data_IF_149504859257
#
_entry.id   IF_149504859257
#
_cell.length_a   1.000
_cell.length_b   1.000
_cell.length_c   1.000
_cell.angle_alpha   90.00
_cell.angle_beta   90.00
_cell.angle_gamma   90.00
#
_symmetry.space_group_name_H-M   'P 1'
#
loop_
_entity.id
_entity.type
_entity.pdbx_description
1 polymer ?
#
# COMPACT_ATOMS: atom_id res chain seq x y z
N UNK A 1 35.73 -16.20 -11.18
CA UNK A 1 34.49 -16.00 -10.16
C UNK A 1 33.17 -15.25 -9.98
N UNK A 2 33.36 -14.55 -11.33
CA UNK A 2 31.80 -13.80 -11.95
C UNK A 2 30.89 -14.73 -12.63
N UNK A 3 31.20 -16.20 -13.09
CA UNK A 3 30.10 -16.93 -13.80
C UNK A 3 29.41 -17.66 -13.21
N UNK A 4 29.67 -17.67 -11.72
CA UNK A 4 29.19 -18.38 -10.60
C UNK A 4 27.56 -18.02 -10.02
N UNK A 5 27.95 -16.65 -9.92
CA UNK A 5 26.78 -15.54 -9.87
C UNK A 5 25.53 -15.69 -10.28
N UNK A 6 25.83 -16.43 -11.73
CA UNK A 6 24.81 -15.84 -12.44
C UNK A 6 23.76 -17.04 -13.17
N UNK A 7 24.07 -18.23 -12.22
CA UNK A 7 23.35 -19.45 -11.99
C UNK A 7 22.20 -19.65 -10.69
N UNK A 8 22.24 -18.63 -10.26
CA UNK A 8 22.01 -18.47 -8.61
C UNK A 8 20.58 -17.81 -8.76
N UNK A 9 19.50 -17.92 -9.97
CA UNK A 9 18.27 -16.79 -9.28
C UNK A 9 17.42 -17.27 -8.49
N UNK A 10 16.39 -16.55 -8.45
CA UNK A 10 15.42 -16.63 -7.10
C UNK A 10 15.26 -18.44 -6.49
N UNK A 11 15.92 -19.53 -6.95
CA UNK A 11 16.06 -21.12 -6.12
C UNK A 11 17.09 -20.40 -5.38
N UNK A 12 18.17 -19.68 -5.18
CA UNK A 12 19.57 -19.49 -4.11
C UNK A 12 18.73 -18.69 -2.92
N UNK A 13 17.71 -18.08 -3.20
CA UNK A 13 16.63 -17.28 -1.91
C UNK A 13 16.75 -18.28 -0.67
N UNK A 14 17.07 -17.82 0.68
CA UNK A 14 16.79 -18.72 2.25
C UNK A 14 15.92 -19.40 1.52
N UNK A 15 15.12 -20.52 2.61
CA UNK A 15 13.76 -20.90 2.63
C UNK A 15 12.83 -19.76 3.69
N UNK A 16 13.87 -19.32 4.54
CA UNK A 16 13.07 -18.50 5.40
C UNK A 16 12.33 -16.93 4.65
N UNK A 17 12.91 -16.90 3.56
CA UNK A 17 12.99 -15.72 2.86
C UNK A 17 11.31 -16.11 2.00
N UNK A 18 11.42 -17.28 1.53
CA UNK A 18 10.15 -18.17 1.23
C UNK A 18 8.97 -17.88 2.14
N UNK A 19 9.41 -18.22 3.25
CA UNK A 19 8.64 -18.66 4.23
C UNK A 19 7.64 -17.16 4.47
N UNK A 20 8.63 -16.28 4.52
CA UNK A 20 8.23 -14.52 4.69
C UNK A 20 7.48 -14.23 3.60
N UNK A 21 7.68 -14.40 2.78
CA UNK A 21 7.13 -14.12 1.39
C UNK A 21 5.28 -14.58 1.27
N UNK A 22 5.18 -16.00 1.76
CA UNK A 22 4.15 -16.74 1.89
C UNK A 22 3.19 -16.11 3.02
N UNK A 23 3.71 -15.58 4.06
CA UNK A 23 3.21 -15.21 5.43
C UNK A 23 2.90 -13.71 4.89
N UNK A 24 2.96 -13.24 3.98
CA UNK A 24 2.56 -11.70 3.26
C UNK A 24 1.58 -11.97 2.62
N UNK A 25 1.97 -12.93 1.71
CA UNK A 25 0.68 -13.37 0.13
C UNK A 25 -0.58 -14.04 0.80
N UNK A 26 -1.08 -14.77 2.00
CA UNK A 26 -1.50 -15.15 2.54
C UNK A 26 -2.22 -14.12 3.50
N UNK A 27 -1.49 -13.15 4.26
CA UNK A 27 -2.26 -12.06 4.99
C UNK A 27 -2.89 -10.77 4.24
N UNK A 28 -2.16 -10.88 3.20
CA UNK A 28 -2.51 -10.42 1.88
C UNK A 28 -4.19 -10.62 1.10
N UNK A 29 -3.80 -12.02 0.79
CA UNK A 29 -5.17 -12.35 0.51
C UNK A 29 -6.25 -12.20 1.42
N UNK A 30 -5.80 -12.50 2.79
CA UNK A 30 -7.14 -12.17 3.69
C UNK A 30 -7.78 -10.94 3.70
N UNK A 31 -6.77 -9.50 3.92
CA UNK A 31 -6.85 -8.42 3.93
C UNK A 31 -7.63 -8.01 2.58
N UNK A 32 -6.87 -8.19 2.01
CA UNK A 32 -7.91 -7.91 0.44
C UNK A 32 -9.41 -8.44 0.11
N UNK A 33 -9.58 -9.63 0.45
CA UNK A 33 -10.72 -9.85 0.31
C UNK A 33 -11.61 -9.11 1.36
N UNK A 34 -11.24 -8.69 2.45
CA UNK A 34 -12.06 -7.73 3.24
C UNK A 34 -12.40 -6.26 2.27
N UNK A 35 -11.12 -6.25 2.26
CA UNK A 35 -10.86 -4.61 1.52
C UNK A 35 -11.72 -4.69 0.78
N UNK A 36 -11.90 -5.66 -0.31
CA UNK A 36 -12.43 -5.29 -1.86
C UNK A 36 -14.38 -5.31 -1.49
N UNK A 37 -14.57 -5.92 -0.97
CA UNK A 37 -15.89 -5.80 -0.07
C UNK A 37 -16.52 -5.15 0.83
N UNK A 38 -15.28 -4.17 1.99
CA UNK A 38 -15.86 -3.14 2.85
C UNK A 38 -16.69 -2.49 2.59
N UNK A 39 -16.15 -1.56 1.72
CA UNK A 39 -16.98 -0.06 0.74
C UNK A 39 -18.18 -0.48 0.51
N UNK A 40 -18.49 -1.41 -0.15
CA UNK A 40 -19.54 -1.98 -0.34
C UNK A 40 -20.78 -2.65 0.22
N UNK A 41 -20.11 -2.97 1.50
CA UNK A 41 -20.85 -3.56 3.09
C UNK A 41 -21.17 -2.39 3.44
N UNK A 42 -20.47 -1.65 3.89
CA UNK A 42 -20.81 0.02 4.71
C UNK A 42 -21.85 0.81 3.97
N UNK A 43 -21.89 0.65 2.56
CA UNK A 43 -23.08 1.59 2.04
C UNK A 43 -23.94 0.78 1.42
N UNK A 44 -24.85 -0.45 1.15
CA UNK A 44 -25.61 -1.36 1.04
C UNK A 44 -25.92 -1.92 2.05
N UNK A 45 -25.42 -2.44 3.28
CA UNK A 45 -25.91 -3.16 4.53
C UNK A 45 -26.29 -2.25 5.27
N UNK A 46 -25.13 -1.53 5.89
CA UNK A 46 -24.64 -0.61 7.25
C UNK A 46 -25.78 0.94 7.06
N UNK A 47 -25.94 0.90 5.66
CA UNK A 47 -26.42 2.33 5.04
C UNK A 47 -25.45 3.43 5.52
N UNK A 48 -24.30 3.84 5.13
CA UNK A 48 -23.25 4.79 5.30
C UNK A 48 -23.09 5.32 4.61
N UNK A 49 -22.60 6.74 4.69
CA UNK A 49 -22.23 7.92 3.09
C UNK A 49 -20.93 7.30 2.61
N UNK A 50 -20.54 8.11 1.67
CA UNK A 50 -19.14 8.13 1.24
C UNK A 50 -18.32 8.65 2.12
N UNK A 51 -18.58 9.69 2.74
CA UNK A 51 -17.44 10.40 3.52
C UNK A 51 -17.03 9.76 4.97
N UNK A 52 -18.05 8.47 5.45
CA UNK A 52 -17.50 7.84 6.50
C UNK A 52 -16.83 6.35 5.79
N UNK A 53 -16.99 6.41 4.87
CA UNK A 53 -16.10 5.38 3.67
C UNK A 53 -14.27 5.92 3.63
N UNK A 54 -14.97 6.78 3.16
CA UNK A 54 -13.41 7.77 3.09
C UNK A 54 -12.85 8.02 4.51
N UNK A 55 -13.09 8.89 5.05
CA UNK A 55 -13.08 8.89 6.90
C UNK A 55 -12.10 7.29 7.38
N UNK A 56 -12.81 6.49 7.44
CA UNK A 56 -12.75 4.94 7.73
C UNK A 56 -11.17 4.51 7.45
N UNK A 57 -11.35 4.45 5.85
CA UNK A 57 -10.14 4.11 4.75
C UNK A 57 -8.93 4.81 4.98
N UNK A 58 -9.03 6.57 4.59
CA UNK A 58 -8.29 7.20 5.14
C UNK A 58 -7.35 7.28 6.57
N UNK A 59 -8.38 7.40 7.66
CA UNK A 59 -7.32 6.72 9.00
C UNK A 59 -6.76 5.64 9.49
N UNK A 60 -7.56 4.53 8.25
CA UNK A 60 -6.52 3.53 8.21
C UNK A 60 -5.39 3.13 7.68
N UNK A 61 -5.06 3.91 6.29
CA UNK A 61 -4.11 4.02 6.05
C UNK A 61 -3.03 4.85 6.45
N UNK A 62 -3.40 6.25 7.11
CA UNK A 62 -2.67 7.72 8.22
C UNK A 62 -1.92 6.05 9.36
N UNK A 63 -2.70 5.63 10.25
CA UNK A 63 -2.77 4.83 11.17
C UNK A 63 -1.67 3.60 10.41
N UNK A 64 -1.78 2.72 9.85
CA UNK A 64 -0.92 2.27 9.16
C UNK A 64 0.84 2.66 9.16
N UNK A 65 1.09 3.73 8.36
CA UNK A 65 2.14 4.84 8.02
C UNK A 65 2.64 5.05 9.20
N UNK A 66 2.13 6.03 10.43
CA UNK A 66 2.29 6.30 11.05
C UNK A 66 2.69 5.32 12.26
N UNK A 67 2.16 4.19 12.57
CA UNK A 67 2.66 2.76 13.31
C UNK A 67 4.17 2.27 12.95
N UNK A 68 3.93 2.14 11.32
CA UNK A 68 5.26 1.25 10.83
C UNK A 68 6.60 2.32 10.90
N UNK A 69 6.12 3.22 11.19
CA UNK A 69 7.68 4.80 11.32
C UNK A 69 7.87 4.37 12.88
N UNK A 70 7.14 3.92 13.94
CA UNK A 70 7.44 3.98 15.41
C UNK A 70 7.95 2.36 15.20
N UNK A 71 7.05 0.94 14.71
CA UNK A 71 8.02 0.06 14.37
C UNK A 71 9.46 -0.17 14.24
N UNK A 72 9.51 0.27 13.20
CA UNK A 72 10.82 0.32 12.82
C UNK A 72 11.60 0.77 14.15
N UNK A 73 11.75 1.81 14.90
CA UNK A 73 12.46 2.47 15.56
C UNK A 73 12.74 1.11 16.79
N UNK A 74 11.46 0.68 17.05
CA UNK A 74 10.93 -0.22 17.87
C UNK A 74 11.67 -1.60 17.71
N UNK A 75 11.41 -2.27 16.32
CA UNK A 75 12.32 -3.24 16.02
C UNK A 75 13.81 -3.31 16.19
N UNK A 76 14.18 -2.31 16.01
CA UNK A 76 16.25 -2.04 15.90
C UNK A 76 16.52 -2.00 17.13
N UNK A 77 15.58 -1.85 18.52
CA UNK A 77 16.27 -1.22 19.76
C UNK A 77 16.13 -3.24 20.48
N UNK A 78 15.06 -3.44 20.11
CA UNK A 78 14.73 -4.55 20.91
C UNK A 78 15.21 -6.14 20.41
N UNK A 79 15.92 -5.69 18.95
CA UNK A 79 16.41 -7.09 17.89
C UNK A 79 15.57 -8.35 18.26
N UNK A 80 14.62 -8.17 18.26
CA UNK A 80 13.54 -9.54 18.32
C UNK A 80 12.82 -9.43 17.47
N UNK A 81 13.23 -9.21 15.75
CA UNK A 81 12.13 -9.02 14.71
C UNK A 81 11.30 -9.88 14.59
N UNK A 82 11.46 -10.80 14.66
CA UNK A 82 10.03 -12.25 14.51
C UNK A 82 9.14 -11.95 15.72
N UNK A 83 9.34 -11.29 16.98
CA UNK A 83 8.25 -11.45 18.11
C UNK A 83 7.18 -10.34 17.35
N UNK A 84 7.94 -9.31 17.01
CA UNK A 84 7.42 -8.07 16.84
C UNK A 84 6.71 -8.39 15.32
N UNK A 85 7.61 -9.21 14.24
CA UNK A 85 6.33 -9.41 13.41
C UNK A 85 5.27 -10.40 13.40
N UNK A 86 5.23 -11.56 14.45
CA UNK A 86 4.28 -12.38 14.92
C UNK A 86 3.43 -11.45 15.86
N UNK A 87 3.78 -10.96 16.69
CA UNK A 87 2.51 -9.76 16.77
C UNK A 87 1.12 -9.09 16.02
N UNK A 88 2.35 -8.17 15.05
CA UNK A 88 1.91 -7.40 14.24
C UNK A 88 1.19 -8.12 13.33
N UNK A 89 1.00 -9.38 12.76
CA UNK A 89 0.02 -10.19 11.82
C UNK A 89 -0.58 -11.08 13.17
N UNK A 90 -0.47 -11.48 14.15
CA UNK A 90 -0.91 -12.28 15.07
C UNK A 90 -2.29 -10.59 15.21
N UNK A 91 -2.24 -9.91 15.11
CA UNK A 91 -2.96 -8.69 15.92
C UNK A 91 -4.01 -8.37 14.54
N UNK A 92 -3.36 -8.20 13.35
CA UNK A 92 -4.58 -8.43 12.33
C UNK A 92 -5.02 -9.85 11.91
N UNK A 93 -4.76 -11.13 11.83
CA UNK A 93 -5.55 -12.47 12.44
C UNK A 93 -6.79 -11.88 13.31
N UNK A 94 -6.30 -11.91 14.48
CA UNK A 94 -7.51 -11.69 15.33
C UNK A 94 -8.58 -10.51 14.83
N UNK A 95 -7.88 -9.61 14.16
CA UNK A 95 -9.37 -9.04 13.75
C UNK A 95 -10.59 -9.03 13.17
N UNK A 96 -9.95 -10.42 11.96
CA UNK A 96 -10.71 -11.04 10.92
C UNK A 96 -11.95 -11.37 11.41
N UNK A 97 -11.94 -12.48 12.38
CA UNK A 97 -13.41 -13.05 13.20
C UNK A 97 -14.55 -11.27 13.27
N UNK A 98 -13.81 -10.56 13.87
CA UNK A 98 -14.45 -9.07 14.35
C UNK A 98 -15.91 -9.03 12.71
N UNK A 99 -15.31 -8.73 11.37
CA UNK A 99 -15.90 -8.34 10.56
C UNK A 99 -16.93 -8.69 10.03
N UNK A 100 -16.63 -10.55 10.18
CA UNK A 100 -18.54 -11.07 9.94
C UNK A 100 -19.66 -11.22 11.31
N UNK A 101 -18.94 -10.80 12.23
CA UNK A 101 -19.53 -10.42 13.58
C UNK A 101 -20.07 -9.07 13.95
N UNK A 102 -19.27 -7.93 13.19
CA UNK A 102 -19.90 -6.61 13.23
C UNK A 102 -20.91 -6.73 12.55
N UNK A 103 -22.13 -6.13 13.85
CA UNK A 103 -23.45 -5.75 13.87
C UNK A 103 -23.34 -4.20 13.43
N UNK A 104 -22.67 -3.45 13.89
CA UNK A 104 -22.77 -2.13 14.16
C UNK A 104 -21.43 -1.42 13.08
N UNK A 105 -21.43 -0.23 12.73
CA UNK A 105 -20.53 0.38 12.21
C UNK A 105 -19.33 0.71 13.20
N UNK A 106 -19.51 0.75 14.10
CA UNK A 106 -18.67 0.98 15.44
C UNK A 106 -17.22 -0.12 15.68
N UNK A 107 -18.20 -1.11 15.60
CA UNK A 107 -17.49 -2.81 15.48
C UNK A 107 -16.46 -2.92 14.76
N UNK A 108 -16.44 -2.36 13.13
CA UNK A 108 -16.13 -2.66 11.84
C UNK A 108 -15.00 -1.66 11.87
N UNK A 109 -15.19 0.13 12.02
CA UNK A 109 -14.23 1.09 12.48
C UNK A 109 -13.40 0.28 13.91
N UNK A 110 -13.27 -0.23 14.87
CA UNK A 110 -12.25 -0.88 15.83
C UNK A 110 -12.07 -1.88 15.24
N UNK A 111 -12.41 -2.22 14.66
CA UNK A 111 -11.62 -3.93 13.76
C UNK A 111 -10.75 -3.39 12.80
N UNK A 112 -11.36 -2.65 11.47
CA UNK A 112 -9.91 -1.68 10.89
C UNK A 112 -8.77 -0.98 11.53
N UNK A 113 -9.33 -0.41 12.07
CA UNK A 113 -8.03 0.47 13.45
C UNK A 113 -7.13 -0.71 13.71
N UNK A 114 -7.76 -1.65 14.13
CA UNK A 114 -6.85 -2.69 14.99
C UNK A 114 -5.76 -3.38 14.14
N UNK A 115 -6.86 -3.74 12.64
CA UNK A 115 -5.69 -4.23 11.42
C UNK A 115 -5.23 -3.36 11.18
N UNK A 116 -4.66 -2.46 10.97
CA UNK A 116 -4.09 -0.89 10.32
C UNK A 116 -2.82 -1.30 11.64
N UNK A 117 -2.87 -1.30 13.07
CA UNK A 117 -1.99 -1.10 14.22
C UNK A 117 -1.20 -2.31 13.14
N UNK A 118 -1.65 -3.41 13.38
CA UNK A 118 -1.03 -4.72 13.48
C UNK A 118 -0.34 -4.33 11.85
N UNK A 119 -0.64 -4.36 10.58
CA UNK A 119 -0.18 -4.11 9.51
C UNK A 119 1.46 -3.12 9.92
N UNK A 120 1.06 -1.74 10.58
CA UNK A 120 2.03 -0.95 10.39
C UNK A 120 3.08 -1.43 11.41
N UNK A 121 2.74 -2.14 12.53
CA UNK A 121 4.12 -3.15 13.27
C UNK A 121 4.20 -4.00 12.29
N UNK A 122 4.11 -5.01 11.37
CA UNK A 122 4.56 -6.11 10.97
C UNK A 122 5.74 -5.73 9.90
N UNK A 123 5.29 -4.44 9.06
CA UNK A 123 5.94 -4.21 8.31
C UNK A 123 7.65 -3.87 8.00
N UNK A 124 7.76 -2.71 9.23
CA UNK A 124 9.42 -2.64 9.04
C UNK A 124 10.11 -3.73 9.62
N UNK A 125 9.85 -4.73 10.59
CA UNK A 125 10.66 -5.97 11.59
C UNK A 125 10.46 -7.44 10.42
N UNK A 126 8.95 -7.31 9.58
CA UNK A 126 9.07 -8.27 8.35
C UNK A 126 10.51 -7.94 7.26
N UNK A 127 10.47 -7.14 6.75
CA UNK A 127 11.64 -6.32 5.93
C UNK A 127 12.70 -6.18 6.79
N UNK A 128 12.98 -5.95 8.02
CA UNK A 128 14.77 -6.49 8.62
C UNK A 128 14.91 -7.52 8.77
N UNK A 129 13.95 -8.46 9.12
CA UNK A 129 14.01 -10.13 8.66
C UNK A 129 14.76 -10.93 7.56
N UNK A 130 13.84 -10.30 6.68
CA UNK A 130 14.56 -10.17 5.50
C UNK A 130 15.49 -10.43 4.59
N UNK A 131 16.33 -8.73 5.25
CA UNK A 131 17.76 -8.45 5.20
C UNK A 131 18.44 -9.12 5.86
N UNK A 132 18.26 -9.66 7.06
CA UNK A 132 18.76 -10.50 8.05
C UNK A 132 19.51 -11.80 7.60
N UNK A 133 18.75 -12.48 7.38
CA UNK A 133 18.24 -14.13 6.92
C UNK A 133 18.78 -13.88 5.08
N UNK A 134 19.22 -13.04 4.32
CA UNK A 134 19.51 -13.00 3.20
C UNK A 134 21.20 -12.38 3.48
N UNK A 135 22.17 -13.07 2.59
CA UNK A 135 23.33 -12.58 2.07
C UNK A 135 23.72 -11.27 1.36
N UNK A 136 24.52 -10.56 1.19
CA UNK A 136 23.96 -8.90 1.06
C UNK A 136 23.85 -9.40 -0.77
N UNK A 137 24.30 -10.28 -1.26
CA UNK A 137 24.53 -10.14 -2.91
C UNK A 137 22.97 -11.08 -3.57
N UNK A 138 22.19 -11.18 -2.24
CA UNK A 138 21.29 -12.19 -2.55
C UNK A 138 19.70 -11.00 -2.28
N UNK A 139 20.21 -10.11 -1.56
CA UNK A 139 18.74 -8.85 -0.97
C UNK A 139 17.96 -8.60 -1.85
N UNK A 140 18.59 -7.93 -3.10
CA UNK A 140 17.57 -7.81 -4.25
C UNK A 140 16.67 -8.77 -4.51
N UNK A 141 17.00 -10.14 -5.39
CA UNK A 141 16.51 -11.10 -5.19
C UNK A 141 15.10 -11.33 -4.44
N UNK A 142 15.84 -11.70 -2.80
CA UNK A 142 14.97 -11.42 -2.14
C UNK A 142 13.63 -10.83 -1.75
N UNK A 143 14.08 -9.50 -1.68
CA UNK A 143 12.87 -8.52 -1.30
C UNK A 143 12.21 -8.61 -2.85
N UNK A 144 12.71 -8.59 -4.26
CA UNK A 144 11.49 -9.03 -5.41
C UNK A 144 10.89 -10.23 -5.31
N UNK A 145 11.14 -11.47 -4.76
CA UNK A 145 10.89 -12.57 -4.34
C UNK A 145 9.51 -12.53 -2.91
N UNK A 146 10.03 -11.43 -2.37
CA UNK A 146 8.58 -11.30 -1.42
C UNK A 146 7.66 -10.08 -1.58
N UNK A 147 7.88 -9.33 -2.67
CA UNK A 147 7.31 -8.63 -2.94
C UNK A 147 6.12 -8.90 -4.09
N UNK A 148 7.30 -9.79 -5.36
CA UNK A 148 6.26 -10.55 -5.92
C UNK A 148 5.07 -11.66 -4.99
N UNK A 149 5.14 -12.09 -4.00
CA UNK A 149 4.03 -12.52 -3.46
C UNK A 149 3.15 -11.68 -2.43
N UNK A 150 3.34 -10.62 -2.26
CA UNK A 150 2.85 -9.85 -1.85
C UNK A 150 1.44 -9.57 -2.98
N UNK A 151 2.12 -8.96 -4.04
CA UNK A 151 1.39 -8.73 -5.50
C UNK A 151 0.16 -9.47 -6.11
N UNK A 152 0.82 -11.04 -5.60
CA UNK A 152 0.05 -12.64 -5.83
C UNK A 152 -1.12 -12.27 -4.58
N UNK A 153 -0.88 -11.67 -3.69
CA UNK A 153 -2.20 -12.13 -2.89
C UNK A 153 -2.75 -10.77 -2.94
N UNK A 154 -2.56 -9.32 -3.36
CA UNK A 154 -3.30 -8.35 -3.34
C UNK A 154 -3.97 -8.93 -4.74
N UNK A 155 -3.72 -9.46 -5.58
CA UNK A 155 -4.26 -10.45 -7.03
C UNK A 155 -5.79 -10.89 -6.76
N UNK A 156 -5.04 -12.13 -5.91
CA UNK A 156 -5.76 -13.06 -5.74
C UNK A 156 -7.05 -13.10 -4.47
N UNK A 157 -6.80 -11.98 -3.69
CA UNK A 157 -7.61 -11.72 -2.59
C UNK A 157 -9.20 -11.23 -3.51
N UNK A 158 -9.07 -9.85 -3.97
CA UNK A 158 -10.43 -9.27 -5.03
C UNK A 158 -10.77 -10.78 -5.87
N UNK A 159 -10.07 -11.38 -6.77
CA UNK A 159 -10.29 -12.18 -7.64
C UNK A 159 -11.14 -13.88 -6.70
N UNK A 160 -10.85 -14.44 -5.30
CA UNK A 160 -11.39 -15.58 -4.64
C UNK A 160 -12.40 -14.87 -4.23
N UNK A 161 -12.88 -12.91 -3.89
CA UNK A 161 -14.09 -13.05 -3.59
C UNK A 161 -15.37 -12.79 -4.72
N UNK A 162 -14.93 -12.74 -5.72
CA UNK A 162 -15.58 -13.15 -6.97
C UNK A 162 -16.03 -14.37 -6.89
N UNK A 163 -15.12 -15.19 -7.21
CA UNK A 163 -15.77 -17.01 -7.04
C UNK A 163 -16.88 -16.78 -5.64
N UNK A 164 -15.95 -16.75 -4.18
CA UNK A 164 -16.70 -16.48 -3.02
C UNK A 164 -18.45 -15.98 -2.70
N UNK A 165 -18.36 -14.76 -3.44
CA UNK A 165 -19.70 -14.35 -3.76
C UNK A 165 -20.60 -14.83 -4.58
N UNK A 166 -20.03 -15.37 -5.53
CA UNK A 166 -21.08 -16.14 -6.37
C UNK A 166 -21.27 -17.92 -5.64
N UNK A 167 -20.45 -18.23 -5.25
CA UNK A 167 -20.45 -19.83 -4.26
C UNK A 167 -21.51 -19.51 -3.26
N UNK A 168 -21.68 -18.39 -2.40
CA UNK A 168 -22.05 -18.24 -1.32
C UNK A 168 -23.42 -16.90 -1.47
N UNK A 169 -24.13 -17.13 -2.82
CA UNK A 169 -25.39 -16.28 -2.80
C UNK A 169 -25.34 -14.77 -2.74
N UNK A 170 -23.94 -13.96 -2.48
CA UNK A 170 -23.71 -12.51 -2.56
C UNK A 170 -23.36 -12.42 -0.70
N UNK A 171 -22.94 -13.72 0.21
CA UNK A 171 -23.39 -13.76 1.47
C UNK A 171 -21.92 -13.16 1.65
N UNK A 172 -21.73 -11.21 1.99
CA UNK A 172 -20.60 -10.91 2.58
C UNK A 172 -19.99 -11.62 3.94
N UNK A 173 -21.03 -11.49 4.94
CA UNK A 173 -20.33 -12.67 6.32
C UNK A 173 -19.92 -13.99 6.33
N UNK A 174 -20.00 -15.45 5.10
CA UNK A 174 -19.64 -16.16 4.57
C UNK A 174 -17.93 -15.70 4.07
N UNK A 175 -17.99 -14.62 3.06
CA UNK A 175 -16.64 -14.62 2.41
C UNK A 175 -15.48 -14.10 3.73
N UNK A 176 -16.14 -13.20 4.54
CA UNK A 176 -15.23 -12.23 5.63
C UNK A 176 -14.69 -13.81 6.87
N UNK A 177 -15.49 -15.14 7.07
CA UNK A 177 -15.38 -15.61 7.52
C UNK A 177 -14.16 -16.65 6.88
N UNK A 178 -14.39 -16.87 5.80
CA UNK A 178 -13.41 -17.38 4.57
C UNK A 178 -12.11 -16.67 4.58
N UNK A 179 -12.00 -15.11 4.67
CA UNK A 179 -11.01 -14.88 4.71
C UNK A 179 -9.92 -14.86 5.64
N UNK A 180 -10.70 -15.18 7.41
CA UNK A 180 -10.32 -15.77 8.55
C UNK A 180 -8.86 -16.82 8.21
N UNK A 181 -9.36 -17.58 7.39
CA UNK A 181 -8.55 -18.70 7.19
C UNK A 181 -7.17 -18.84 6.64
N UNK A 182 -6.65 -17.94 5.49
CA UNK A 182 -5.57 -17.46 4.98
C UNK A 182 -4.87 -16.54 6.37
N UNK A 183 -5.83 -15.51 6.68
CA UNK A 183 -4.74 -14.83 8.15
C UNK A 183 -4.16 -15.93 9.09
N UNK A 184 -4.84 -16.74 9.71
CA UNK A 184 -4.12 -17.65 10.80
C UNK A 184 -3.07 -18.63 10.28
N UNK A 185 -3.50 -18.82 8.71
CA UNK A 185 -2.82 -19.83 8.26
C UNK A 185 -1.29 -18.77 8.12
N UNK A 186 -1.20 -17.50 7.92
CA UNK A 186 -0.22 -17.10 7.76
C UNK A 186 1.09 -16.51 9.23
N UNK A 187 -0.10 -16.66 10.35
CA UNK A 187 0.48 -16.28 11.45
C UNK A 187 1.38 -18.00 11.72
N UNK A 188 0.66 -18.77 11.47
CA UNK A 188 1.04 -19.99 11.94
C UNK A 188 2.50 -20.41 11.18
N UNK A 189 2.36 -20.22 9.72
CA UNK A 189 3.51 -19.96 8.92
C UNK A 189 4.59 -19.02 9.43
N UNK A 190 4.42 -18.37 9.98
CA UNK A 190 5.25 -17.31 10.72
C UNK A 190 6.02 -17.68 11.75
N UNK A 191 5.20 -18.55 12.71
CA UNK A 191 6.07 -19.30 14.05
C UNK A 191 6.38 -20.36 13.83
N UNK A 192 6.13 -20.93 12.81
CA UNK A 192 6.47 -22.51 12.34
C UNK A 192 7.83 -22.66 11.54
N UNK A 193 8.01 -22.15 10.29
CA UNK A 193 9.05 -21.96 9.48
C UNK A 193 9.86 -20.66 9.21
N UNK A 194 9.64 -19.77 10.52
CA UNK A 194 10.66 -18.50 10.32
C UNK A 194 10.97 -18.66 11.44
N UNK A 195 12.25 -18.47 11.44
CA UNK A 195 13.63 -18.91 12.74
C UNK A 195 14.33 -17.00 12.34
N UNK A 196 14.06 -17.10 13.99
CA UNK A 196 15.02 -15.64 14.32
C UNK A 196 16.41 -15.94 13.88
N UNK A 197 17.09 -14.98 13.05
CA UNK A 197 18.41 -14.98 12.74
C UNK A 197 19.34 -15.18 14.32
N UNK A 198 20.45 -15.67 14.80
CA UNK A 198 21.57 -15.82 15.82
C UNK A 198 21.50 -14.35 15.54
N UNK A 199 21.67 -14.11 16.92
CA UNK A 199 22.19 -12.71 17.23
C UNK A 199 23.63 -12.11 16.42
N UNK A 200 23.28 -11.50 15.79
CA UNK A 200 24.48 -10.60 15.15
C UNK A 200 25.05 -9.88 16.08
N UNK A 201 26.22 -11.01 16.35
CA UNK A 201 27.65 -9.90 17.19
C UNK A 201 27.88 -8.11 16.72
N UNK A 202 27.60 -7.85 15.66
CA UNK A 202 27.38 -6.34 15.21
C UNK A 202 26.14 -5.59 16.23
N UNK A 203 26.61 -5.52 17.01
CA UNK A 203 26.19 -3.85 18.11
C UNK A 203 25.83 -2.80 16.96
N UNK A 204 24.67 -2.75 16.06
CA UNK A 204 24.35 -1.83 15.75
C UNK A 204 24.02 -0.75 16.66
N UNK A 205 24.83 0.24 16.30
CA UNK A 205 24.20 1.74 17.24
C UNK A 205 23.06 1.91 17.11
N UNK A 206 22.14 2.14 18.08
CA UNK A 206 20.84 2.32 18.13
C UNK A 206 20.18 3.43 17.63
N UNK A 207 20.00 3.40 16.42
CA UNK A 207 19.56 4.41 15.66
C UNK A 207 18.97 5.43 16.15
N UNK A 208 19.68 6.71 16.42
CA UNK A 208 18.99 7.80 16.88
C UNK A 208 17.23 7.96 16.38
N UNK A 209 16.69 7.99 17.57
CA UNK A 209 15.17 8.66 17.80
C UNK A 209 15.51 9.50 16.84
N UNK A 210 14.03 9.64 16.08
CA UNK A 210 13.88 10.81 15.49
C UNK A 210 13.89 12.21 16.40
N UNK A 211 14.94 13.01 16.18
CA UNK A 211 15.03 14.75 17.03
C UNK A 211 14.46 15.79 15.83
N UNK A 212 13.11 16.49 16.56
CA UNK A 212 13.08 17.07 15.33
C UNK A 212 14.09 18.22 15.13
N UNK A 213 15.31 18.51 16.00
CA UNK A 213 16.32 19.20 15.64
C UNK A 213 17.28 18.67 14.06
N UNK A 214 16.95 17.41 14.06
CA UNK A 214 17.33 16.62 12.64
C UNK A 214 16.73 16.92 11.76
N UNK A 215 15.28 17.57 11.28
CA UNK A 215 14.87 17.91 10.42
C UNK A 215 14.82 19.52 9.91
N UNK A 216 15.77 19.86 10.54
CA UNK A 216 16.30 21.43 10.32
C UNK A 216 17.12 20.78 9.14
N UNK A 217 18.14 19.59 9.11
CA UNK A 217 19.53 19.72 8.80
C UNK A 217 19.11 19.04 7.39
N UNK A 218 17.83 18.54 7.02
CA UNK A 218 17.40 17.60 5.76
C UNK A 218 17.78 18.42 4.44
N UNK A 219 17.68 19.87 4.52
CA UNK A 219 18.17 20.66 3.27
C UNK A 219 16.59 21.24 2.41
N UNK A 220 16.81 22.33 1.35
CA UNK A 220 15.76 22.60 0.98
C UNK A 220 15.29 21.91 -0.59
N UNK A 221 15.78 20.89 -0.94
CA UNK A 221 15.52 20.00 -1.99
C UNK A 221 14.84 18.49 -1.38
N UNK A 222 15.13 18.18 -0.27
CA UNK A 222 13.99 17.37 0.42
C UNK A 222 12.78 17.91 0.52
N UNK A 223 12.47 19.08 1.41
CA UNK A 223 11.32 19.44 1.45
C UNK A 223 10.49 19.82 -0.07
N UNK A 224 11.04 20.17 -0.95
CA UNK A 224 10.59 20.22 -2.06
C UNK A 224 9.71 18.96 -2.79
N UNK A 225 10.90 18.15 -2.82
CA UNK A 225 10.48 16.71 -3.07
C UNK A 225 9.48 16.02 -2.01
N UNK A 226 9.81 16.26 -0.80
CA UNK A 226 8.47 15.99 0.07
C UNK A 226 7.23 16.90 -0.05
N UNK A 227 7.09 18.00 -0.29
CA UNK A 227 6.06 18.90 -0.01
C UNK A 227 5.39 18.06 -1.85
N UNK A 228 5.45 18.27 -2.57
CA UNK A 228 5.14 17.39 -3.98
C UNK A 228 5.10 16.39 -3.82
N UNK A 229 5.44 15.33 -3.05
CA UNK A 229 4.90 14.06 -2.73
C UNK A 229 3.55 14.20 -2.23
N UNK A 230 3.90 15.04 -1.07
CA UNK A 230 2.58 15.37 -0.01
C UNK A 230 1.53 15.85 -0.91
N UNK A 231 1.33 16.87 -2.18
CA UNK A 231 0.54 17.28 -3.11
C UNK A 231 -0.12 16.16 -3.96
N UNK A 232 1.02 14.85 -4.27
CA UNK A 232 0.71 14.42 -5.00
C UNK A 232 -0.62 12.63 -4.22
N UNK A 233 0.46 12.52 -3.01
CA UNK A 233 -0.62 11.89 -1.85
C UNK A 233 -1.95 12.71 -1.71
N UNK A 234 -2.76 14.14 -1.69
CA UNK A 234 -3.65 14.41 -1.92
C UNK A 234 -4.47 13.94 -3.15
N UNK A 235 -3.52 13.86 -4.35
CA UNK A 235 -4.63 12.99 -5.53
C UNK A 235 -4.81 11.64 -5.06
N UNK A 236 -4.22 10.93 -4.63
CA UNK A 236 -4.76 9.32 -4.49
C UNK A 236 -5.43 9.10 -2.91
N UNK A 237 -6.82 9.49 -3.28
CA UNK A 237 -7.74 9.02 -2.37
C UNK A 237 -7.58 7.48 -2.29
N UNK A 238 -8.63 6.49 -0.99
CA UNK A 238 -8.63 5.07 -1.38
C UNK A 238 -9.42 4.93 -2.81
N UNK A 239 -9.07 3.35 -2.00
CA UNK A 239 -9.32 2.69 -3.78
C UNK A 239 -10.48 2.33 -3.37
N UNK A 240 -10.99 2.55 -2.34
CA UNK A 240 -12.60 2.44 -1.79
C UNK A 240 -13.21 3.31 -2.98
N UNK A 241 -12.82 4.36 -3.60
CA UNK A 241 -13.79 5.17 -4.21
C UNK A 241 -14.13 4.30 -5.59
N UNK A 242 -12.94 3.51 -6.41
CA UNK A 242 -13.48 3.13 -7.23
C UNK A 242 -14.36 1.35 -7.44
N UNK A 243 -14.29 1.03 -5.88
CA UNK A 243 -15.01 0.32 -6.11
C UNK A 243 -16.43 0.81 -5.44
N UNK A 244 -16.91 1.61 -5.00
CA UNK A 244 -18.10 2.35 -5.05
C UNK A 244 -18.33 3.00 -6.13
N UNK A 245 -17.69 3.56 -7.47
CA UNK A 245 -18.24 3.96 -8.53
C UNK A 245 -18.29 2.44 -9.20
N UNK A 246 -18.25 1.27 -9.07
CA UNK A 246 -18.30 -0.35 -9.99
C UNK A 246 -19.79 -0.32 -9.63
N UNK A 247 -20.37 -0.08 -8.08
CA UNK A 247 -21.65 -0.01 -8.01
C UNK A 247 -22.42 0.77 -8.45
N UNK A 248 -21.97 2.38 -8.14
CA UNK A 248 -22.67 3.23 -9.25
C UNK A 248 -22.81 3.00 -10.37
N UNK A 249 -21.86 2.31 -11.39
CA UNK A 249 -22.31 2.04 -12.75
C UNK A 249 -23.54 1.02 -12.84
N UNK A 250 -23.66 0.16 -11.24
CA UNK A 250 -24.77 -0.64 -11.70
C UNK A 250 -24.28 -2.33 -11.78
N UNK A 251 -22.67 -2.46 -11.80
CA UNK A 251 -22.26 -3.34 -11.89
C UNK A 251 -23.00 -4.38 -10.34
N UNK A 252 -23.14 -5.71 -10.88
CA UNK A 252 -23.50 -6.69 -9.79
C UNK A 252 -22.80 -6.40 -8.52
N UNK A 253 -22.95 -6.94 -7.50
CA UNK A 253 -22.03 -6.70 -5.69
C UNK A 253 -21.07 -7.64 -5.89
N UNK A 254 -21.09 -9.48 -6.81
CA UNK A 254 -20.26 -10.16 -6.53
C UNK A 254 -19.16 -9.76 -7.60
N UNK A 255 -19.61 -8.72 -8.93
CA UNK A 255 -18.48 -8.17 -9.55
C UNK A 255 -17.89 -6.98 -9.40
N UNK A 256 -17.99 -6.15 -7.93
CA UNK A 256 -17.39 -4.36 -7.91
C UNK A 256 -15.66 -4.91 -7.65
N UNK A 257 -15.53 -6.23 -6.80
CA UNK A 257 -13.88 -6.27 -6.51
C UNK A 257 -13.55 -6.27 -8.11
N UNK A 258 -13.80 -6.37 -8.87
CA UNK A 258 -12.87 -6.81 -10.56
C UNK A 258 -12.33 -5.52 -10.94
N UNK A 259 -12.82 -4.48 -10.17
CA UNK A 259 -11.72 -2.90 -10.46
C UNK A 259 -10.28 -2.91 -9.58
N UNK A 260 -10.56 -3.85 -8.87
CA UNK A 260 -8.98 -4.15 -8.17
C UNK A 260 -8.66 -5.41 -8.39
N UNK A 261 -9.34 -6.06 -8.98
CA UNK A 261 -8.29 -7.47 -10.65
C UNK A 261 -7.21 -6.33 -11.26
N UNK A 262 -7.92 -5.67 -12.21
CA UNK A 262 -7.99 -5.36 -13.53
C UNK A 262 -6.67 -4.25 -13.18
N UNK A 263 -6.74 -3.22 -12.24
CA UNK A 263 -6.00 -2.27 -11.07
C UNK A 263 -4.85 -2.91 -11.31
N UNK A 264 -4.90 -4.01 -10.25
CA UNK A 264 -3.60 -4.77 -9.79
C UNK A 264 -2.64 -5.47 -10.72
N UNK A 265 -3.87 -6.08 -11.97
CA UNK A 265 -2.91 -6.61 -13.12
C UNK A 265 -2.13 -5.10 -14.22
N UNK A 266 -3.29 -3.82 -14.00
CA UNK A 266 -2.25 -3.17 -14.59
C UNK A 266 -0.98 -2.69 -14.08
N UNK A 267 -0.96 -2.61 -12.86
CA UNK A 267 -0.27 -2.36 -11.89
C UNK A 267 1.42 -3.13 -12.40
N UNK A 268 1.27 -4.60 -11.90
CA UNK A 268 2.03 -5.65 -11.93
C UNK A 268 2.76 -5.78 -13.33
N UNK A 269 1.67 -5.47 -14.67
CA UNK A 269 2.33 -5.07 -16.35
C UNK A 269 3.38 -4.11 -16.28
N UNK A 270 2.56 -2.78 -15.72
CA UNK A 270 3.19 -1.54 -15.93
C UNK A 270 4.95 -1.25 -14.99
N UNK A 271 4.51 -2.01 -13.82
CA UNK A 271 5.59 -1.64 -12.53
C UNK A 271 7.30 -1.98 -13.14
N UNK A 272 7.31 -3.34 -13.60
CA UNK A 272 8.56 -3.52 -14.51
C UNK A 272 8.96 -2.99 -15.15
N UNK A 273 8.54 -2.36 -16.57
CA UNK A 273 9.02 -1.73 -17.39
C UNK A 273 8.71 -0.17 -16.82
N UNK A 274 8.50 0.57 -16.01
CA UNK A 274 8.44 1.89 -15.41
C UNK A 274 9.53 2.13 -14.76
N UNK A 275 9.81 0.65 -13.95
CA UNK A 275 11.30 0.69 -12.94
C UNK A 275 12.34 0.44 -13.86
N UNK A 276 12.66 -0.26 -15.12
CA UNK A 276 13.57 0.15 -16.20
C UNK A 276 14.09 1.12 -16.86
N UNK A 277 12.89 1.94 -17.32
CA UNK A 277 12.54 3.20 -18.00
C UNK A 277 13.31 4.63 -16.97
N UNK A 278 12.82 3.93 -15.37
CA UNK A 278 13.71 5.03 -14.62
C UNK A 278 15.13 4.99 -14.49
N UNK A 279 15.62 3.46 -14.90
CA UNK A 279 17.22 4.03 -14.55
C UNK A 279 17.87 4.19 -15.98
N UNK A 280 17.11 4.43 -17.32
CA UNK A 280 17.51 5.30 -18.60
C UNK A 280 17.55 6.47 -18.81
N UNK A 281 16.00 6.98 -18.05
CA UNK A 281 15.90 8.65 -18.02
C UNK A 281 15.13 8.83 -17.07
N UNK A 282 15.66 10.18 -16.82
CA UNK A 282 15.25 11.40 -15.38
C UNK A 282 14.05 11.02 -15.13
N UNK A 283 13.97 10.36 -13.57
CA UNK A 283 12.58 9.97 -12.32
C UNK A 283 11.99 11.12 -12.96
N UNK A 284 12.00 12.40 -12.70
CA UNK A 284 11.24 13.10 -12.92
C UNK A 284 10.33 13.21 -14.34
N UNK A 285 10.88 12.81 -15.24
CA UNK A 285 10.58 12.27 -16.28
C UNK A 285 9.50 11.17 -16.57
N UNK A 286 9.76 9.73 -15.60
CA UNK A 286 9.17 9.06 -15.31
C UNK A 286 7.67 9.41 -14.34
N UNK A 287 7.94 10.08 -13.40
CA UNK A 287 7.01 10.71 -12.72
C UNK A 287 5.73 11.21 -13.59
N UNK A 288 6.10 12.07 -13.70
CA UNK A 288 5.26 12.77 -15.00
C UNK A 288 4.76 11.98 -16.22
N UNK A 289 5.02 10.82 -16.46
CA UNK A 289 4.05 9.92 -17.14
C UNK A 289 2.94 9.16 -16.67
N UNK A 290 3.39 9.35 -15.02
CA UNK A 290 2.28 8.58 -14.50
C UNK A 290 1.69 9.35 -13.41
N UNK A 291 1.77 10.61 -13.88
CA UNK A 291 1.04 11.77 -13.47
C UNK A 291 -0.21 11.97 -14.47
N UNK A 292 0.40 11.98 -15.96
CA UNK A 292 -0.76 11.81 -16.79
C UNK A 292 -1.41 11.13 -17.11
N UNK A 293 -1.39 9.55 -16.59
CA UNK A 293 -2.13 8.42 -16.81
C UNK A 293 -2.89 8.92 -15.75
N UNK A 294 -2.26 9.14 -14.24
CA UNK A 294 -3.42 9.50 -13.06
C UNK A 294 -4.71 10.37 -13.54
N UNK A 295 -3.99 11.39 -13.95
CA UNK A 295 -4.95 12.45 -14.82
C UNK A 295 -6.30 12.16 -15.77
N UNK A 296 -5.40 11.41 -16.73
CA UNK A 296 -6.44 10.77 -17.80
C UNK A 296 -7.57 9.69 -16.95
N UNK A 297 -7.08 8.63 -15.72
CA UNK A 297 -7.92 7.87 -15.28
C UNK A 297 -8.22 8.70 -14.52
N UNK A 298 -8.43 9.75 -13.46
CA UNK A 298 -9.26 10.78 -13.00
C UNK A 298 -10.69 11.11 -14.17
N UNK A 299 -10.07 11.73 -14.98
CA UNK A 299 -11.07 12.44 -16.05
C UNK A 299 -12.22 11.49 -16.69
N UNK A 300 -11.02 10.26 -17.54
CA UNK A 300 -12.07 8.98 -17.51
C UNK A 300 -13.54 8.73 -16.88
N UNK A 301 -13.00 8.16 -15.63
CA UNK A 301 -13.79 7.97 -14.76
C UNK A 301 -15.03 9.00 -14.19
N UNK A 302 -14.51 10.12 -14.30
CA UNK A 302 -15.33 11.43 -14.05
C UNK A 302 -16.22 11.51 -14.93
N UNK A 303 -15.98 11.52 -16.77
CA UNK A 303 -16.77 12.26 -17.79
C UNK A 303 -17.27 11.43 -18.66
N UNK A 304 -16.79 10.09 -18.63
CA UNK A 304 -17.02 8.84 -19.35
C UNK A 304 -18.18 8.15 -19.08
N UNK A 305 -19.36 8.00 -19.09
CA UNK A 305 -20.29 7.19 -18.63
C UNK A 305 -20.09 5.81 -18.53
N UNK A 306 -20.96 5.24 -17.49
CA UNK A 306 -20.75 3.57 -18.18
C UNK A 306 -19.82 2.92 -17.71
N UNK A 307 -19.88 1.42 -17.85
CA UNK A 307 -19.08 0.25 -17.72
C UNK A 307 -17.62 0.76 -18.15
N UNK A 308 -17.89 1.11 -19.51
CA UNK A 308 -16.79 1.88 -20.36
C UNK A 308 -15.60 2.94 -19.80
N UNK A 309 -16.32 3.86 -19.41
CA UNK A 309 -15.31 4.60 -18.24
C UNK A 309 -14.24 4.26 -16.94
N UNK A 310 -15.19 3.41 -16.46
CA UNK A 310 -14.70 2.81 -15.21
C UNK A 310 -13.80 1.98 -15.37
N UNK A 311 -13.65 0.59 -16.42
CA UNK A 311 -12.53 0.25 -16.82
C UNK A 311 -11.25 0.66 -17.39
N UNK A 312 -11.51 1.44 -18.28
CA UNK A 312 -10.61 2.23 -18.81
C UNK A 312 -9.61 3.29 -17.65
N UNK A 313 -10.64 3.60 -17.11
CA UNK A 313 -10.22 4.69 -16.07
C UNK A 313 -9.64 4.00 -15.17
N UNK A 314 -9.98 2.74 -14.66
CA UNK A 314 -8.98 1.59 -13.42
C UNK A 314 -7.75 1.23 -14.03
N UNK A 315 -7.84 0.59 -15.03
CA UNK A 315 -6.50 0.14 -16.38
C UNK A 315 -5.34 1.34 -15.96
N UNK A 316 -5.99 2.78 -16.24
CA UNK A 316 -4.99 4.20 -16.18
C UNK A 316 -4.63 3.84 -14.72
N UNK A 317 -5.45 3.81 -13.75
CA UNK A 317 -5.48 3.92 -12.49
C UNK A 317 -4.11 2.83 -12.12
N UNK A 318 -3.98 1.58 -12.36
CA UNK A 318 -3.20 0.65 -12.16
C UNK A 318 -1.74 1.00 -13.03
N UNK A 319 -2.03 1.52 -14.19
CA UNK A 319 -0.58 2.06 -14.94
C UNK A 319 -0.07 2.76 -14.03
N UNK A 320 -0.67 3.83 -13.71
CA UNK A 320 -0.30 5.21 -13.20
C UNK A 320 0.61 4.82 -11.79
N UNK A 321 0.17 3.84 -10.81
CA UNK A 321 0.92 3.10 -10.02
C UNK A 321 2.41 2.78 -10.19
N UNK A 322 2.35 1.48 -11.28
CA UNK A 322 3.59 1.37 -11.77
C UNK A 322 4.74 2.69 -11.76
N UNK A 323 4.01 3.80 -12.36
CA UNK A 323 4.93 4.56 -13.08
C UNK A 323 5.18 5.51 -11.51
N UNK A 324 4.55 5.41 -10.72
CA UNK A 324 4.69 6.12 -9.59
C UNK A 324 5.44 5.67 -8.37
N UNK A 325 5.01 4.48 -8.20
CA UNK A 325 5.34 3.75 -6.69
C UNK A 325 7.07 3.46 -6.68
N UNK A 326 7.48 3.74 -5.91
CA UNK A 326 8.93 3.95 -5.21
C UNK A 326 9.41 5.05 -5.88
N UNK A 327 9.20 5.61 -7.17
CA UNK A 327 10.08 6.65 -7.48
C UNK A 327 9.80 7.79 -6.57
N UNK A 328 9.38 8.04 -5.58
CA UNK A 328 9.42 9.35 -4.49
C UNK A 328 10.16 8.91 -3.56
N UNK A 329 10.19 7.92 -2.79
CA UNK A 329 10.79 7.36 -1.95
C UNK A 329 12.38 7.15 -2.74
N UNK A 330 12.81 7.11 -4.23
CA UNK A 330 14.24 6.88 -4.48
C UNK A 330 14.40 8.61 -4.70
N UNK A 331 13.92 9.29 -5.31
CA UNK A 331 13.95 10.87 -4.79
C UNK A 331 14.22 11.17 -3.53
N UNK A 332 13.38 10.80 -2.22
CA UNK A 332 13.73 11.23 -1.14
C UNK A 332 15.14 10.65 -0.53
N UNK A 333 15.32 9.36 -0.91
CA UNK A 333 16.52 8.79 -0.94
C UNK A 333 17.92 9.31 -1.34
N UNK A 334 18.07 9.92 -2.42
CA UNK A 334 19.12 11.05 -3.27
C UNK A 334 18.98 12.53 -2.53
N UNK A 335 17.82 12.90 -2.18
CA UNK A 335 17.97 14.21 -0.76
C UNK A 335 18.47 14.19 0.05
N UNK A 336 18.41 13.04 0.58
CA UNK A 336 18.26 12.77 2.34
C UNK A 336 20.01 12.60 2.34
N UNK A 337 20.82 13.13 3.63
CA UNK A 337 21.76 12.85 4.21
C UNK A 337 21.53 11.37 4.09
N UNK A 338 22.72 10.22 4.18
CA UNK A 338 22.71 8.98 4.67
C UNK A 338 22.63 9.11 5.97
N UNK A 339 23.01 9.60 6.89
CA UNK A 339 23.00 9.66 8.31
C UNK A 339 21.43 10.21 8.74
N UNK A 340 20.79 10.51 8.05
CA UNK A 340 19.65 11.13 8.32
C UNK A 340 18.17 10.51 7.37
N UNK A 341 18.92 9.26 6.51
CA UNK A 341 17.17 8.79 5.45
C UNK A 341 16.33 8.14 6.30
N UNK A 342 16.68 7.26 7.54
CA UNK A 342 15.38 6.64 8.54
C UNK A 342 14.55 8.36 8.84
N UNK A 343 15.04 9.00 8.97
CA UNK A 343 14.08 10.68 9.45
C UNK A 343 13.69 10.93 8.05
N UNK A 344 14.19 11.49 7.31
CA UNK A 344 13.48 11.52 5.59
C UNK A 344 12.67 10.65 5.34
N UNK A 345 12.94 9.14 5.31
CA UNK A 345 11.39 8.71 4.85
C UNK A 345 10.24 8.61 6.09
N UNK A 346 11.08 8.73 7.41
CA UNK A 346 9.83 8.86 8.63
C UNK A 346 8.90 10.19 8.74
N UNK A 347 9.29 11.32 8.09
CA UNK A 347 8.44 12.40 7.90
C UNK A 347 7.97 12.36 6.46
N UNK A 348 8.63 11.87 5.55
CA UNK A 348 7.98 11.25 4.13
C UNK A 348 7.10 10.68 4.53
N UNK A 349 6.55 9.28 5.15
CA UNK A 349 5.66 8.85 5.31
C UNK A 349 4.54 9.33 6.47
N UNK A 350 5.02 10.40 7.21
CA UNK A 350 3.94 11.10 8.01
C UNK A 350 3.09 12.07 7.16
N UNK A 351 3.56 12.96 6.77
CA UNK A 351 3.31 14.09 5.74
C UNK A 351 2.47 13.30 4.85
N UNK A 352 2.80 12.41 4.12
CA UNK A 352 2.09 11.43 2.64
C UNK A 352 0.51 10.82 3.21
N UNK A 353 0.99 10.09 4.58
CA UNK A 353 -0.32 9.17 5.30
C UNK A 353 -1.38 10.30 5.50
N UNK A 354 -0.81 11.54 6.35
CA UNK A 354 -1.82 12.99 6.76
C UNK A 354 -2.35 13.34 5.11
N UNK A 355 -2.01 13.22 4.28
CA UNK A 355 -2.26 13.91 3.20
C UNK A 355 -3.44 12.75 2.76
N UNK A 356 -2.96 11.82 2.34
CA UNK A 356 -3.85 10.49 2.22
C UNK A 356 -5.17 10.64 3.41
N UNK A 357 -5.47 10.59 4.22
CA UNK A 357 -6.05 10.77 5.09
C UNK A 357 -7.48 11.77 4.97
N UNK A 358 -6.85 13.38 4.26
CA UNK A 358 -7.24 14.39 4.11
C UNK A 358 -7.61 14.03 2.64
N UNK A 359 -7.18 13.46 1.91
CA UNK A 359 -7.29 12.91 0.49
C UNK A 359 -8.93 12.13 0.45
N UNK A 360 -8.83 11.20 1.07
CA UNK A 360 -9.92 9.89 0.83
C UNK A 360 -11.30 10.91 2.32
N UNK A 361 -10.99 11.79 2.66
CA UNK A 361 -11.98 12.38 3.81
C UNK A 361 -12.47 13.42 2.92
N UNK A 362 -11.82 14.14 1.74
CA UNK A 362 -12.37 15.03 0.77
C UNK A 362 -13.14 14.62 -0.45
N UNK A 363 -12.22 13.52 -0.91
CA UNK A 363 -13.08 12.25 -1.19
C UNK A 363 -14.58 12.10 -1.15
N UNK A 364 -14.91 11.48 -0.03
CA UNK A 364 -16.59 10.97 0.47
C UNK A 364 -16.99 12.26 0.81
N UNK A 365 -16.40 13.65 1.09
CA UNK A 365 -17.52 14.39 1.40
C UNK A 365 -17.71 15.11 -0.63
N UNK A 366 -17.37 15.11 -1.20
CA UNK A 366 -17.45 15.69 -2.21
C UNK A 366 -17.96 14.68 -3.56
N UNK A 367 -18.05 13.09 -2.78
CA UNK A 367 -18.59 12.10 -3.14
C UNK A 367 -20.29 12.07 -2.52
N UNK A 368 -20.54 12.72 -1.65
CA UNK A 368 -22.31 13.12 -0.61
C UNK A 368 -22.41 13.75 -1.48
N UNK A 369 -21.45 14.90 -1.22
CA UNK A 369 -22.30 16.98 -1.90
C UNK A 369 -22.19 16.86 -3.45
N UNK A 370 -21.40 16.54 -4.07
CA UNK A 370 -21.43 16.45 -5.48
C UNK A 370 -21.75 15.46 -6.57
N UNK A 371 -21.33 14.27 -6.22
CA UNK A 371 -21.31 13.04 -7.17
C UNK A 371 -20.19 12.62 -6.94
N UNK A 372 -20.14 11.48 -7.77
CA UNK A 372 -18.53 10.87 -7.89
C UNK A 372 -17.73 11.75 -8.82
N UNK A 373 -18.50 12.45 -9.64
CA UNK A 373 -17.44 13.07 -10.93
C UNK A 373 -16.62 14.50 -9.64
N UNK A 374 -17.36 14.90 -9.05
CA UNK A 374 -16.39 15.67 -7.92
C UNK A 374 -15.51 15.49 -7.37
N UNK A 375 -15.39 14.07 -6.57
CA UNK A 375 -14.43 13.21 -6.53
C UNK A 375 -13.57 13.03 -7.22
N UNK A 376 -13.21 12.76 -8.65
CA UNK A 376 -12.21 12.34 -9.55
C UNK A 376 -11.77 13.65 -10.12
N UNK A 377 -12.40 14.48 -10.07
CA UNK A 377 -12.14 15.88 -10.86
C UNK A 377 -11.24 16.71 -9.93
N UNK A 378 -11.34 16.21 -8.17
CA UNK A 378 -10.62 16.96 -7.27
C UNK A 378 -9.53 15.92 -7.77
N UNK A 379 -9.16 14.59 -7.45
CA UNK A 379 -7.95 14.09 -7.96
C UNK A 379 -7.50 14.68 -9.21
N UNK A 380 -7.86 14.77 -10.38
CA UNK A 380 -7.23 15.41 -11.43
C UNK A 380 -6.66 16.38 -10.84
N UNK A 381 -7.45 17.65 -10.46
CA UNK A 381 -6.73 18.85 -9.81
C UNK A 381 -5.17 18.72 -8.93
N UNK A 382 -5.50 17.62 -7.79
CA UNK A 382 -4.08 18.00 -7.25
C UNK A 382 -3.33 17.08 -8.11
N UNK A 383 -3.33 15.99 -8.54
CA UNK A 383 -2.62 15.35 -10.08
C UNK A 383 -1.88 16.53 -11.01
N UNK A 384 -2.48 17.11 -11.31
CA UNK A 384 -1.88 18.83 -12.06
C UNK A 384 -1.23 19.40 -11.11
N UNK A 385 -1.92 19.78 -10.11
CA UNK A 385 -0.82 20.45 -9.00
C UNK A 385 0.73 19.96 -8.85
N UNK A 386 0.00 18.84 -8.68
CA UNK A 386 1.68 17.39 -8.50
C UNK A 386 2.78 17.82 -9.82
N UNK A 387 1.87 17.65 -11.26
CA UNK A 387 2.81 17.78 -12.21
C UNK A 387 3.58 19.27 -12.27
N UNK A 388 2.54 20.11 -11.65
CA UNK A 388 3.36 21.72 -12.08
C UNK A 388 4.47 21.84 -10.82
N UNK A 389 4.49 21.36 -9.71
CA UNK A 389 5.41 21.18 -8.83
C UNK A 389 6.58 20.10 -9.29
N UNK A 390 6.53 18.93 -9.84
CA UNK A 390 7.52 18.33 -10.61
C UNK A 390 8.16 19.47 -11.44
N UNK A 391 7.41 20.04 -12.32
CA UNK A 391 8.52 20.81 -13.48
C UNK A 391 9.14 21.98 -12.54
N UNK A 392 8.30 22.34 -11.72
CA UNK A 392 9.25 23.58 -10.67
C UNK A 392 10.79 22.81 -10.07
N UNK A 393 10.03 21.39 -9.70
CA UNK A 393 11.76 21.01 -9.00
C UNK A 393 12.80 20.90 -9.91
N UNK A 394 12.47 20.19 -11.05
CA UNK A 394 13.08 19.91 -12.33
C UNK A 394 14.32 21.32 -12.67
N UNK A 395 13.20 22.54 -12.96
CA UNK A 395 14.27 23.64 -12.85
C UNK A 395 15.31 23.98 -11.95
N UNK A 396 14.65 23.69 -10.45
CA UNK A 396 15.73 23.93 -9.33
C UNK A 396 16.97 23.25 -8.78
N UNK A 397 16.66 21.99 -9.13
CA UNK A 397 17.49 21.07 -8.32
C UNK A 397 17.96 20.69 -10.02
N UNK A 398 19.39 20.03 -9.84
CA UNK A 398 20.18 19.37 -10.62
C UNK A 398 20.04 18.24 -10.87
N UNK A 399 18.72 17.14 -9.96
CA UNK A 399 18.08 16.20 -9.93
C UNK A 399 17.68 15.60 -11.59
#
# INVERSE_FOLDING_TARGET
>A
MKHAAQQRGWKAVPGGVWALGFVSMLMDISSEMIHALLPIYMVTVLGTSALSVGFIEGIAEAVASVTKVFSGAVSDRLGKRKILAVCGYGLGALTKPVFPLAGTLGWLVGARFVDRIGKGIRGAPRDALVADITPAELRGAAFGLRQTLDTIGAFLGPLLVIGLMWLTADSFQSVFWIAVIPAFLAVFVLIVYVKDPAPSSLKKDPKKVLKWHDLVKLGSDYWWVAGVGGVFALARFSEAFLILRADAVGIEIMWTPIVLVLMSLAFSISAYPAGALSDRINRISVLGIGLVLLIAADLVIALVPGLTGLLVGVVLWGLHMGFTQGLFAALIADCAPTELRGTAFGMFNLLTGIALFIASVVAGLLWDVVGFQGTFLVGAGFAVLTAVGLVALKHKTSL
#
